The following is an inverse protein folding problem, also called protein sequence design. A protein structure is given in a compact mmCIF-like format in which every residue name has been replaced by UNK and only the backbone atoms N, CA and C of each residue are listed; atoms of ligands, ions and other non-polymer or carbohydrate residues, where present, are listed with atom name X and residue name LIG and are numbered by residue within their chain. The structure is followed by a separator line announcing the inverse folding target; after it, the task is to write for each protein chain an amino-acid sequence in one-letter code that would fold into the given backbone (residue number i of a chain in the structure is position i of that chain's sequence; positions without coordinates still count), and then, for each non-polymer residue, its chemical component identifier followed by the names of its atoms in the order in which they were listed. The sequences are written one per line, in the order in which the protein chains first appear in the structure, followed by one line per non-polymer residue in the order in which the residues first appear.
data_IF_839301683102
#
_entry.id   IF_839301683102
#
_cell.length_a   1.000
_cell.length_b   1.000
_cell.length_c   1.000
_cell.angle_alpha   90.00
_cell.angle_beta   90.00
_cell.angle_gamma   90.00
#
_symmetry.space_group_name_H-M   'P 1'
#
loop_
_entity.id
_entity.type
_entity.pdbx_description
1 polymer ?
#
# COMPACT_ATOMS: atom_id res chain seq x y z
N UNK A 1 8.03 -5.38 2.06
CA UNK A 1 8.32 -3.61 1.73
C UNK A 1 9.41 -3.43 2.79
N UNK A 2 9.23 -3.42 3.64
CA UNK A 2 10.73 -2.46 4.61
C UNK A 2 10.83 -1.08 5.32
N UNK A 3 9.38 -0.89 4.41
CA UNK A 3 8.76 0.88 4.84
C UNK A 3 8.44 1.47 6.46
N UNK A 4 7.58 -0.28 7.10
CA UNK A 4 7.31 -0.28 8.50
C UNK A 4 8.67 0.04 9.36
N UNK A 5 8.26 1.20 9.84
CA UNK A 5 8.51 2.30 10.87
C UNK A 5 8.11 0.80 12.47
N UNK A 6 8.99 0.23 13.43
CA UNK A 6 8.59 -0.43 14.26
C UNK A 6 8.33 0.34 15.61
N UNK A 7 8.81 1.98 15.29
CA UNK A 7 9.28 2.18 16.52
C UNK A 7 7.30 2.24 17.53
N UNK A 8 7.60 2.79 18.39
CA UNK A 8 6.53 1.75 19.59
C UNK A 8 6.36 3.50 20.47
N UNK A 9 5.25 3.96 20.65
CA UNK A 9 5.14 5.14 21.68
C UNK A 9 5.30 6.22 20.80
N UNK A 10 4.99 7.95 21.36
CA UNK A 10 5.17 8.72 21.01
C UNK A 10 4.09 9.81 20.59
N UNK A 11 4.18 10.68 20.06
CA UNK A 11 3.04 11.40 19.48
C UNK A 11 2.20 10.83 17.99
N UNK A 12 1.14 10.62 17.55
CA UNK A 12 0.56 10.80 16.71
C UNK A 12 1.06 11.17 15.42
N UNK A 13 1.41 10.20 14.44
CA UNK A 13 1.39 10.40 13.15
C UNK A 13 0.45 10.99 12.11
N UNK A 14 0.90 11.55 10.87
CA UNK A 14 0.04 12.21 10.19
C UNK A 14 0.08 11.76 8.62
N UNK A 15 -0.14 10.91 7.99
CA UNK A 15 0.34 10.11 7.16
C UNK A 15 -0.63 10.77 5.59
N UNK A 16 0.03 10.63 4.67
CA UNK A 16 -1.04 11.17 3.22
C UNK A 16 -2.23 11.37 3.43
N UNK A 17 -2.91 12.15 3.54
CA UNK A 17 -4.41 12.18 2.72
C UNK A 17 -4.70 13.23 1.97
N UNK A 18 -5.78 13.14 1.22
CA UNK A 18 -6.06 14.06 0.20
C UNK A 18 -6.66 15.57 0.66
N UNK A 19 -5.85 16.25 -0.11
CA UNK A 19 -6.31 17.96 0.93
C UNK A 19 -7.54 18.49 0.95
N UNK A 20 -7.78 19.27 1.73
CA UNK A 20 -9.31 20.01 1.80
C UNK A 20 -10.36 18.94 2.78
N UNK A 21 -9.93 17.62 3.26
CA UNK A 21 -10.82 16.79 4.11
C UNK A 21 -11.24 17.44 5.59
N UNK A 22 -10.26 18.30 6.40
CA UNK A 22 -10.13 18.52 7.20
C UNK A 22 -10.62 20.30 7.49
N UNK A 23 -10.64 21.06 6.20
CA UNK A 23 -10.83 22.41 6.41
C UNK A 23 -12.38 22.58 5.79
N UNK A 24 -13.20 21.76 5.18
CA UNK A 24 -14.21 21.22 4.74
C UNK A 24 -15.64 21.27 6.14
N UNK A 25 -14.71 20.64 7.01
CA UNK A 25 -15.64 19.94 8.36
C UNK A 25 -15.07 20.49 9.64
N UNK A 26 -14.33 22.09 9.59
CA UNK A 26 -13.56 22.79 10.32
C UNK A 26 -14.13 23.88 10.90
N UNK A 27 -14.61 24.64 11.97
CA UNK A 27 -15.02 25.25 11.86
C UNK A 27 -14.20 26.95 11.69
N UNK A 28 -14.78 28.09 11.42
CA UNK A 28 -13.09 28.70 10.77
C UNK A 28 -12.22 29.22 11.93
N UNK A 29 -12.74 29.30 13.47
CA UNK A 29 -11.90 29.30 14.71
C UNK A 29 -10.89 28.42 14.68
N UNK A 30 -10.45 26.81 13.99
CA UNK A 30 -10.20 25.79 14.46
C UNK A 30 -9.19 25.66 14.47
N UNK A 31 -7.90 25.27 15.40
CA UNK A 31 -6.70 25.10 15.23
C UNK A 31 -6.22 23.94 14.73
N UNK A 32 -7.02 22.98 14.00
CA UNK A 32 -6.82 22.10 13.40
C UNK A 32 -7.51 22.39 12.22
N UNK A 33 -7.65 22.98 11.62
CA UNK A 33 -8.17 23.18 10.08
C UNK A 33 -7.80 22.76 9.00
N UNK A 34 -6.24 23.51 9.35
CA UNK A 34 -5.01 22.67 8.06
C UNK A 34 -4.36 21.47 8.30
N UNK A 35 -4.18 20.58 7.78
CA UNK A 35 -3.97 19.08 7.67
C UNK A 35 -2.60 18.96 7.13
N UNK A 36 -1.44 18.82 7.54
CA UNK A 36 -0.32 18.83 7.45
C UNK A 36 0.09 17.65 7.49
N UNK A 37 0.40 16.65 6.35
CA UNK A 37 1.04 15.57 6.21
C UNK A 37 2.43 15.62 7.06
N UNK A 38 3.31 14.62 7.60
CA UNK A 38 4.54 14.18 7.95
C UNK A 38 5.10 13.57 7.05
N UNK A 39 6.10 13.57 7.41
CA UNK A 39 7.59 13.14 6.16
C UNK A 39 7.97 12.30 6.37
N UNK A 40 9.05 11.18 5.99
CA UNK A 40 9.85 10.46 6.02
C UNK A 40 9.31 8.97 6.33
N UNK A 41 10.49 8.25 7.24
CA UNK A 41 9.89 6.83 7.99
C UNK A 41 8.85 8.03 9.05
N UNK A 42 8.45 8.05 9.27
CA UNK A 42 7.33 8.17 10.23
C UNK A 42 5.93 8.20 9.85
N UNK A 43 5.62 8.08 8.55
CA UNK A 43 4.40 8.23 7.84
C UNK A 43 4.00 6.49 7.70
N UNK A 44 5.14 5.99 8.12
CA UNK A 44 4.82 4.38 7.84
C UNK A 44 4.65 3.33 9.56
N UNK A 45 4.14 4.24 10.67
CA UNK A 45 4.13 3.55 11.26
C UNK A 45 2.76 2.60 11.54
N UNK A 46 2.60 2.24 12.78
CA UNK A 46 1.65 1.23 12.67
C UNK A 46 0.22 2.17 12.73
N UNK A 47 -1.17 1.98 12.34
CA UNK A 47 -2.42 2.74 11.94
C UNK A 47 -2.81 2.81 13.52
N UNK A 48 -2.13 2.42 14.41
CA UNK A 48 -2.58 2.38 15.92
C UNK A 48 -1.93 3.85 16.21
N UNK A 49 -0.82 4.42 15.26
CA UNK A 49 -0.28 6.03 15.70
C UNK A 49 -0.71 6.65 14.91
N UNK A 50 -1.68 6.58 13.98
CA UNK A 50 -2.04 7.75 13.32
C UNK A 50 -3.33 8.07 14.21
N UNK A 51 -3.19 9.68 14.00
CA UNK A 51 -3.53 11.11 14.34
C UNK A 51 -5.24 10.48 14.37
N UNK A 52 -6.18 10.58 15.00
CA UNK A 52 -7.31 10.19 15.08
C UNK A 52 -8.35 11.73 15.66
N UNK A 53 -8.83 12.40 14.12
CA UNK A 53 -9.60 13.38 14.08
C UNK A 53 -10.88 13.19 14.53
N UNK A 54 -11.38 13.23 15.40
CA UNK A 54 -13.26 12.93 15.67
C UNK A 54 -14.35 13.29 14.31
N UNK A 55 -13.67 14.37 14.60
CA UNK A 55 -14.89 14.48 13.06
C UNK A 55 -14.21 14.56 11.98
N UNK A 56 -13.17 13.98 11.93
CA UNK A 56 -12.49 13.87 10.05
C UNK A 56 -11.53 12.35 9.92
N UNK A 57 -11.88 11.30 10.59
CA UNK A 57 -10.84 10.15 10.50
C UNK A 57 -10.32 9.94 9.23
N UNK A 58 -8.92 9.30 9.32
CA UNK A 58 -8.25 8.90 8.31
C UNK A 58 -9.15 7.90 7.42
N UNK A 59 -9.46 8.69 5.57
CA UNK A 59 -9.96 8.26 4.96
C UNK A 59 -9.82 6.47 4.70
N UNK A 60 -8.39 6.01 4.71
CA UNK A 60 -8.57 4.58 4.91
C UNK A 60 -8.99 3.61 5.69
N UNK A 61 -9.20 4.00 6.97
CA UNK A 61 -9.30 3.64 8.58
C UNK A 61 -10.94 3.85 8.62
N UNK A 62 -11.33 4.48 7.97
CA UNK A 62 -12.39 4.68 7.85
C UNK A 62 -13.41 3.44 6.32
N UNK A 63 -12.48 3.40 5.58
CA UNK A 63 -12.76 2.84 4.55
C UNK A 63 -12.51 1.07 4.66
N UNK A 64 -11.62 0.96 5.96
CA UNK A 64 -11.18 -0.37 6.06
C UNK A 64 -11.99 -0.65 7.55
N UNK A 65 -13.16 -0.18 8.22
CA UNK A 65 -13.76 -0.20 8.71
C UNK A 65 -13.04 -0.57 10.50
N UNK A 66 -12.17 0.83 11.05
CA UNK A 66 -11.70 1.08 11.51
C UNK A 66 -12.60 1.40 12.91
N UNK A 67 -12.93 0.85 14.16
CA UNK A 67 -13.70 1.30 15.00
C UNK A 67 -13.83 3.12 15.28
N UNK A 68 -14.88 3.67 15.65
CA UNK A 68 -15.26 4.88 15.58
C UNK A 68 -14.30 5.89 16.70
N UNK A 69 -14.18 4.83 17.38
CA UNK A 69 -13.50 5.34 19.10
C UNK A 69 -14.64 6.22 19.89
N UNK A 70 -15.65 6.50 19.42
CA UNK A 70 -16.80 6.62 19.68
C UNK A 70 -17.49 5.90 20.78
N UNK A 71 -17.26 4.72 20.78
CA UNK A 71 -17.96 3.71 21.68
C UNK A 71 -16.72 2.64 22.29
N UNK A 72 -17.16 1.32 23.08
CA UNK A 72 -16.21 0.35 22.89
C UNK A 72 -16.45 -0.59 22.19
N UNK A 73 -15.60 -1.30 21.52
CA UNK A 73 -16.10 -2.19 20.18
C UNK A 73 -15.35 -3.46 20.51
N UNK A 74 -16.16 -4.73 20.78
CA UNK A 74 -16.26 -5.88 21.07
C UNK A 74 -15.64 -6.51 20.05
N UNK A 75 -15.97 -6.64 18.87
CA UNK A 75 -15.83 -7.13 17.32
C UNK A 75 -15.86 -5.95 16.24
N UNK A 76 -14.80 -5.83 15.71
CA UNK A 76 -14.73 -5.20 14.54
C UNK A 76 -15.72 -5.71 13.67
N UNK A 77 -16.37 -5.24 12.48
CA UNK A 77 -16.86 -5.09 11.54
C UNK A 77 -15.94 -5.22 10.07
N UNK A 78 -16.49 -5.90 9.02
CA UNK A 78 -15.70 -6.72 7.81
C UNK A 78 -16.49 -6.28 7.28
N UNK A 79 -16.08 -5.58 6.40
CA UNK A 79 -17.00 -5.07 4.77
C UNK A 79 -15.91 -5.83 3.63
N UNK A 80 -16.82 -6.33 2.79
CA UNK A 80 -15.43 -5.78 1.09
C UNK A 80 -16.61 -5.10 0.04
N UNK A 81 -16.26 -3.84 -0.25
CA UNK A 81 -16.52 -3.37 -1.43
C UNK A 81 -15.48 -3.16 -2.25
N UNK A 82 -16.38 -2.58 -3.25
CA UNK A 82 -15.51 -2.15 -4.83
C UNK A 82 -14.45 -0.89 -4.81
N UNK A 83 -15.22 0.13 -3.32
CA UNK A 83 -14.67 1.03 -3.27
C UNK A 83 -13.16 0.89 -2.14
N UNK A 84 -12.67 -0.91 -1.82
CA UNK A 84 -11.87 -1.05 -0.92
C UNK A 84 -10.86 -1.42 -1.96
N UNK A 85 -11.29 -2.31 -2.98
CA UNK A 85 -10.65 -2.34 -4.05
C UNK A 85 -9.64 -1.32 -4.63
N UNK A 86 -10.34 -0.16 -5.15
CA UNK A 86 -9.83 0.54 -5.87
C UNK A 86 -9.12 1.44 -5.02
N UNK A 87 -9.24 1.88 -3.52
CA UNK A 87 -8.31 2.65 -2.83
C UNK A 87 -7.15 1.48 -2.54
N UNK A 88 -6.73 -0.28 -2.67
CA UNK A 88 -6.16 -0.62 -2.46
C UNK A 88 -5.24 -0.69 -3.51
N UNK A 89 -5.50 -0.05 -5.01
CA UNK A 89 -4.67 0.02 -6.06
C UNK A 89 -4.09 1.18 -6.69
N UNK A 90 -5.08 2.45 -5.93
CA UNK A 90 -4.55 3.81 -5.75
C UNK A 90 -4.22 4.40 -4.92
N UNK A 91 -3.89 3.99 -3.78
CA UNK A 91 -3.47 4.94 -2.57
C UNK A 91 -2.00 5.07 -2.53
N UNK A 92 -1.76 6.40 -2.16
CA UNK A 92 -0.41 6.90 -2.25
C UNK A 92 0.89 5.31 -1.95
N UNK A 93 0.40 5.89 -0.26
CA UNK A 93 1.57 4.72 0.17
C UNK A 93 1.65 3.34 -0.09
N UNK A 94 0.07 2.79 -0.37
CA UNK A 94 0.16 1.32 -0.98
C UNK A 94 0.82 0.62 -2.33
N UNK A 95 1.18 2.00 -3.66
CA UNK A 95 1.72 2.14 -4.96
C UNK A 95 3.21 2.37 -4.56
N UNK A 96 3.43 3.09 -3.16
CA UNK A 96 5.19 3.55 -2.83
C UNK A 96 5.05 1.63 -1.97
N UNK A 97 4.66 1.29 -1.18
CA UNK A 97 5.02 0.09 -0.55
C UNK A 97 5.08 -1.38 -2.13
N UNK A 98 4.53 -1.32 -2.81
CA UNK A 98 4.29 -1.93 -3.69
C UNK A 98 5.84 -1.78 -4.90
N UNK A 99 6.27 -0.39 -4.97
CA UNK A 99 7.42 -0.02 -5.41
C UNK A 99 8.79 -0.70 -4.11
N UNK A 100 8.58 -0.38 -3.41
CA UNK A 100 9.60 -0.70 -2.45
C UNK A 100 9.41 -2.55 -2.47
N UNK A 101 8.45 -3.25 -2.15
CA UNK A 101 8.50 -4.45 -2.27
C UNK A 101 9.12 -5.14 -3.94
N UNK A 102 8.42 -4.36 -4.81
CA UNK A 102 9.17 -5.01 -5.98
C UNK A 102 11.04 -4.77 -6.03
N UNK A 103 10.91 -3.97 -5.56
CA UNK A 103 12.55 -3.25 -5.61
C UNK A 103 13.24 -4.78 -4.57
N UNK A 104 12.80 -4.95 -3.49
CA UNK A 104 13.16 -5.96 -2.46
C UNK A 104 13.22 -7.62 -3.07
N UNK A 105 12.20 -7.75 -4.09
CA UNK A 105 12.07 -8.75 -5.33
C UNK A 105 13.47 -9.14 -5.70
N UNK A 106 13.66 -7.77 -6.74
CA UNK A 106 14.40 -7.96 -7.95
C UNK A 106 15.93 -8.03 -7.01
N UNK A 107 16.11 -7.47 -5.84
CA UNK A 107 17.57 -7.40 -4.81
C UNK A 107 17.77 -9.06 -4.34
N UNK A 108 16.41 -9.72 -3.95
CA UNK A 108 16.51 -11.03 -2.97
C UNK A 108 16.46 -12.16 -4.23
N UNK A 109 15.48 -11.83 -5.09
CA UNK A 109 15.14 -13.36 -5.56
C UNK A 109 16.59 -13.31 -7.18
N UNK A 110 17.12 -14.52 -7.55
CA UNK A 110 17.75 -14.43 -8.57
C UNK A 110 17.15 -14.74 -10.34
N UNK A 111 15.78 -15.05 -10.33
CA UNK A 111 15.13 -15.32 -11.34
C UNK A 111 13.51 -15.05 -10.70
N UNK A 112 12.57 -15.13 -11.85
CA UNK A 112 11.52 -14.74 -11.90
C UNK A 112 10.60 -15.78 -10.50
N UNK A 113 10.85 -17.08 -10.86
CA UNK A 113 10.54 -18.27 -9.98
C UNK A 113 10.54 -17.50 -8.11
N UNK A 114 12.05 -17.62 -8.11
CA UNK A 114 12.73 -17.22 -7.07
C UNK A 114 11.95 -16.08 -6.05
N UNK A 115 12.04 -14.83 -7.20
CA UNK A 115 10.89 -13.32 -6.82
C UNK A 115 9.87 -14.18 -5.92
N UNK A 116 8.69 -15.01 -7.22
CA UNK A 116 7.25 -15.20 -7.04
C UNK A 116 7.21 -16.03 -5.66
N UNK A 117 7.94 -17.12 -5.10
CA UNK A 117 8.31 -18.01 -3.74
C UNK A 117 8.45 -16.52 -2.55
N UNK A 118 9.50 -15.61 -2.93
CA UNK A 118 9.48 -14.83 -1.90
C UNK A 118 8.17 -14.12 -1.57
N UNK A 119 8.04 -13.47 -2.68
CA UNK A 119 6.49 -12.67 -2.78
C UNK A 119 5.39 -13.45 -2.07
N UNK A 120 4.92 -14.57 -2.12
CA UNK A 120 4.23 -15.43 -1.69
C UNK A 120 4.62 -15.63 -0.20
N UNK A 121 5.34 -16.09 0.41
CA UNK A 121 5.82 -16.54 1.49
C UNK A 121 5.76 -14.94 2.58
N UNK A 122 6.14 -13.98 1.44
CA UNK A 122 5.98 -12.67 2.61
C UNK A 122 4.80 -11.92 2.91
N UNK A 123 3.70 -12.71 1.89
CA UNK A 123 2.10 -12.29 2.24
C UNK A 123 1.33 -13.28 2.60
N UNK A 124 1.72 -14.64 2.16
CA UNK A 124 0.63 -15.74 2.49
C UNK A 124 1.15 -16.23 3.59
N UNK A 125 2.74 -16.27 3.73
CA UNK A 125 3.53 -17.70 4.73
C UNK A 125 3.45 -18.92 3.89
N UNK A 126 3.26 -18.76 2.71
CA UNK A 126 3.24 -19.55 1.60
C UNK A 126 3.92 -20.04 0.45
N UNK A 127 4.29 -20.88 -0.12
CA UNK A 127 4.58 -21.08 -2.06
C UNK A 127 3.31 -20.39 -2.77
N UNK A 128 3.36 -19.96 -3.83
CA UNK A 128 2.59 -19.78 -4.58
C UNK A 128 1.94 -21.34 -5.10
N UNK A 129 0.63 -20.85 -5.70
CA UNK A 129 -0.11 -23.07 -5.93
C UNK A 129 0.44 -22.63 -7.65
N UNK A 130 0.45 -23.44 -8.59
CA UNK A 130 0.12 -23.22 -9.62
C UNK A 130 -0.67 -22.80 -10.88
N UNK A 131 -1.72 -22.21 -10.20
CA UNK A 131 -2.40 -21.59 -10.58
C UNK A 131 -2.18 -20.19 -10.29
N UNK A 132 -1.71 -19.41 -9.39
CA UNK A 132 -1.50 -18.39 -8.80
C UNK A 132 -0.03 -17.90 -9.34
N UNK A 133 0.71 -18.40 -9.33
CA UNK A 133 1.76 -18.75 -10.42
C UNK A 133 1.26 -18.14 -11.98
N UNK A 134 0.67 -19.24 -12.81
CA UNK A 134 0.69 -18.81 -13.76
C UNK A 134 -0.51 -17.40 -14.50
N UNK A 135 -0.78 -17.07 -13.54
CA UNK A 135 -1.56 -16.29 -13.02
C UNK A 135 -0.97 -14.57 -13.01
N UNK A 136 0.53 -14.35 -12.06
CA UNK A 136 1.50 -14.03 -11.94
C UNK A 136 2.69 -13.72 -13.04
N UNK A 137 2.59 -14.95 -13.92
CA UNK A 137 3.80 -14.90 -14.82
C UNK A 137 2.65 -14.27 -15.82
N UNK A 138 1.65 -14.70 -16.43
CA UNK A 138 0.97 -13.86 -17.24
C UNK A 138 0.85 -12.34 -16.90
N UNK A 139 0.57 -11.86 -15.96
CA UNK A 139 0.79 -10.51 -15.61
C UNK A 139 2.35 -10.12 -15.87
N UNK A 140 3.17 -10.16 -15.41
CA UNK A 140 4.09 -9.64 -15.16
C UNK A 140 5.33 -9.71 -17.09
N UNK A 141 4.52 -10.87 -17.86
CA UNK A 141 4.91 -10.66 -19.45
C UNK A 141 4.33 -9.86 -19.84
N UNK A 142 2.87 -9.56 -19.49
CA UNK A 142 2.07 -8.33 -19.98
C UNK A 142 2.52 -7.16 -19.51
N UNK A 143 3.02 -6.84 -18.49
CA UNK A 143 3.32 -5.49 -17.61
C UNK A 143 5.02 -5.26 -18.38
N UNK A 144 5.68 -5.89 -18.75
CA UNK A 144 7.25 -6.31 -19.35
C UNK A 144 6.70 -5.48 -20.50
N UNK A 145 5.97 -6.31 -21.17
CA UNK A 145 5.65 -5.95 -22.70
C UNK A 145 5.42 -3.92 -23.02
N UNK A 146 4.06 -3.91 -21.91
CA UNK A 146 3.72 -2.62 -22.04
C UNK A 146 4.71 -1.73 -21.10
N UNK A 147 5.79 -2.00 -20.63
CA UNK A 147 6.27 -1.09 -20.26
C UNK A 147 7.83 -0.44 -21.26
N UNK A 148 7.70 -1.93 -21.55
CA UNK A 148 8.78 -1.44 -23.14
C UNK A 148 8.46 -0.60 -24.14
N UNK A 149 7.37 -0.66 -24.66
CA UNK A 149 6.66 0.17 -25.74
C UNK A 149 6.59 1.59 -25.03
N UNK A 150 6.04 1.65 -23.22
CA UNK A 150 5.78 3.49 -22.86
C UNK A 150 6.70 3.16 -22.00
N UNK A 151 8.13 3.38 -21.55
CA UNK A 151 8.94 3.97 -21.03
C UNK A 151 8.46 4.90 -20.24
N UNK A 152 7.50 6.21 -20.67
CA UNK A 152 7.39 7.44 -19.81
C UNK A 152 6.44 6.49 -18.47
N UNK A 153 5.57 5.69 -19.23
CA UNK A 153 4.43 5.34 -18.01
C UNK A 153 5.15 4.38 -16.74
N UNK A 154 6.54 3.68 -17.33
CA UNK A 154 7.51 3.50 -15.92
C UNK A 154 7.97 4.13 -15.74
N UNK A 155 8.54 5.31 -15.90
CA UNK A 155 9.19 6.31 -15.04
C UNK A 155 8.41 7.21 -14.33
N UNK A 156 6.79 7.00 -14.76
CA UNK A 156 5.69 7.70 -13.83
C UNK A 156 5.76 6.69 -12.82
N UNK A 157 5.52 5.67 -12.77
CA UNK A 157 5.33 4.44 -11.84
C UNK A 157 6.03 4.65 -10.94
N UNK A 158 7.68 4.79 -11.17
CA UNK A 158 8.75 4.55 -10.17
C UNK A 158 8.34 5.59 -9.62
N UNK A 159 8.69 6.96 -9.95
CA UNK A 159 8.41 7.78 -9.67
C UNK A 159 9.93 8.44 -8.94
N UNK A 160 11.11 8.43 -9.15
CA UNK A 160 12.45 8.30 -8.73
C UNK A 160 13.73 7.38 -9.36
N UNK A 161 14.62 7.23 -8.76
CA UNK A 161 15.54 6.64 -9.38
C UNK A 161 15.72 5.32 -9.08
N UNK A 162 15.92 4.52 -9.75
CA UNK A 162 16.29 3.41 -9.48
C UNK A 162 17.52 2.36 -10.00
N UNK A 163 17.76 1.63 -9.46
CA UNK A 163 18.89 0.74 -9.65
C UNK A 163 19.41 -0.43 -10.44
N UNK A 164 17.50 -1.27 -10.66
CA UNK A 164 17.28 -1.68 -11.28
C UNK A 164 17.10 -1.60 -13.00
N UNK A 165 16.45 -2.43 -13.73
CA UNK A 165 16.00 -2.02 -15.53
C UNK A 165 14.44 -1.73 -15.19
N UNK A 166 14.54 -0.65 -15.50
CA UNK A 166 13.16 0.35 -15.04
C UNK A 166 11.83 -0.18 -15.72
N UNK A 167 12.03 -1.06 -16.40
CA UNK A 167 10.78 -1.94 -17.10
C UNK A 167 10.66 -3.15 -16.17
N UNK A 168 11.40 -3.78 -15.39
CA UNK A 168 11.13 -5.05 -14.90
C UNK A 168 10.70 -4.29 -13.81
N UNK A 169 11.57 -3.09 -13.25
CA UNK A 169 10.91 -2.64 -11.35
C UNK A 169 9.38 -2.06 -11.87
N UNK A 170 9.06 -1.76 -12.77
CA UNK A 170 7.56 -1.10 -13.15
C UNK A 170 6.76 -2.26 -13.44
N UNK A 171 7.38 -3.79 -14.19
CA UNK A 171 6.56 -4.58 -14.04
C UNK A 171 6.07 -5.54 -12.84
N UNK A 172 7.19 -5.14 -12.07
CA UNK A 172 7.17 -6.04 -10.89
C UNK A 172 6.53 -5.52 -9.42
N UNK A 173 6.61 -3.65 -9.74
CA UNK A 173 5.85 -2.90 -9.37
C UNK A 173 4.00 -3.19 -9.05
N UNK A 174 3.55 -3.82 -10.80
CA UNK A 174 2.13 -4.07 -10.83
C UNK A 174 2.17 -4.95 -10.04
N UNK A 175 2.58 -6.55 -10.19
CA UNK A 175 2.01 -7.60 -9.83
C UNK A 175 2.11 -7.66 -8.23
N UNK A 176 3.57 -7.25 -7.42
CA UNK A 176 3.52 -6.67 -6.17
C UNK A 176 2.17 -6.13 -6.00
N UNK A 177 1.93 -5.01 -6.65
CA UNK A 177 0.57 -4.86 -6.52
C UNK A 177 -0.93 -5.03 -6.20
N UNK A 178 -1.07 -6.21 -7.40
CA UNK A 178 -2.32 -6.84 -7.59
C UNK A 178 -1.88 -7.95 -6.37
N UNK A 179 -0.38 -8.43 -5.66
CA UNK A 179 -0.80 -9.65 -5.32
C UNK A 179 -1.17 -8.71 -3.72
N UNK A 180 -0.60 -7.31 -3.21
CA UNK A 180 -0.97 -6.80 -1.98
C UNK A 180 -2.38 -6.73 -1.73
N UNK A 181 -2.85 -6.23 -3.03
CA UNK A 181 -4.54 -5.92 -3.27
C UNK A 181 -5.52 -7.05 -3.12
N UNK A 182 -5.15 -8.57 -3.23
CA UNK A 182 -5.79 -9.77 -3.36
C UNK A 182 -6.16 -10.65 -2.12
N UNK A 183 -7.04 -11.25 -2.07
CA UNK A 183 -7.35 -11.87 -0.61
C UNK A 183 -6.53 -12.88 0.01
N UNK A 184 -5.38 -13.37 -0.89
CA UNK A 184 -4.37 -13.93 -0.67
C UNK A 184 -3.92 -13.08 0.27
N UNK A 185 -3.12 -11.92 0.63
CA UNK A 185 -2.68 -10.77 1.04
C UNK A 185 -3.30 -10.11 2.44
N UNK A 186 -4.70 -10.73 1.94
CA UNK A 186 -5.84 -9.52 2.74
C UNK A 186 -6.61 -10.32 4.01
N UNK A 187 -6.51 -11.70 3.43
CA UNK A 187 -7.65 -12.85 4.43
C UNK A 187 -6.21 -13.36 4.90
N UNK A 188 -6.31 -13.72 6.61
CA UNK A 188 -5.84 -14.33 7.21
C UNK A 188 -7.01 -15.90 6.79
N UNK A 189 -6.67 -16.93 6.26
CA UNK A 189 -7.15 -18.35 6.94
C UNK A 189 -6.37 -18.67 8.37
#
# INVERSE_FOLDING_TARGET
SELLDPHMGGEGVKPYQPSGLWSALAHPGSNTKKYTPDEGKKIYRRSLYVYWKRTSPHPMMTLFDAPSREASCVRRSRSSTPLQSLALFNETQRMEMSRMLAARLLREGANDKERFDILFTLLACRPPSDTERAACDGLLATMRERYKKDAASAVALISGKTSYDLTDHAAWTQVASTVLASDVALLLY
#
